data_IF_558146532116
#
_entry.id   IF_558146532116
#
_cell.length_a   1.000
_cell.length_b   1.000
_cell.length_c   1.000
_cell.angle_alpha   90.00
_cell.angle_beta   90.00
_cell.angle_gamma   90.00
#
_symmetry.space_group_name_H-M   'P 1'
#
loop_
_entity.id
_entity.type
_entity.pdbx_description
1 polymer ?
#
# COMPACT_ATOMS: atom_id res chain seq x y z
N UNK A 1 -4.56 -12.34 -11.78
CA UNK A 1 -3.88 -11.86 -12.53
C UNK A 1 -2.40 -11.78 -12.19
N UNK A 2 -2.28 -11.39 -11.19
CA UNK A 2 -0.86 -11.33 -10.17
C UNK A 2 -0.05 -12.45 -10.06
N UNK A 3 -1.07 -13.31 -9.98
CA UNK A 3 -0.42 -14.70 -9.34
C UNK A 3 0.79 -15.64 -10.83
N UNK A 4 0.64 -14.81 -11.99
CA UNK A 4 1.84 -15.37 -13.20
C UNK A 4 2.82 -14.60 -12.63
N UNK A 5 3.22 -13.79 -12.46
CA UNK A 5 4.66 -13.06 -11.56
C UNK A 5 4.72 -13.82 -10.52
N UNK A 6 6.37 -14.07 -10.88
CA UNK A 6 7.21 -14.78 -10.08
C UNK A 6 8.16 -14.17 -9.65
N UNK A 7 8.54 -13.24 -8.45
CA UNK A 7 9.61 -12.77 -7.96
C UNK A 7 10.56 -13.98 -6.60
N UNK A 8 11.91 -13.65 -6.83
CA UNK A 8 13.02 -14.06 -6.29
C UNK A 8 12.40 -14.06 -4.94
N UNK A 9 13.36 -14.87 -4.07
CA UNK A 9 13.50 -15.05 -2.41
C UNK A 9 13.88 -14.20 -2.06
N UNK A 10 12.77 -13.33 -1.11
CA UNK A 10 13.41 -12.53 -0.64
C UNK A 10 12.59 -11.34 -0.57
N UNK A 11 11.86 -11.06 -1.61
CA UNK A 11 11.10 -10.43 -2.63
C UNK A 11 9.79 -10.59 -2.13
N UNK A 12 8.65 -10.22 -1.55
CA UNK A 12 7.10 -9.99 -1.46
C UNK A 12 6.34 -8.84 -1.69
N UNK A 13 5.30 -9.55 -2.43
CA UNK A 13 3.95 -8.68 -2.70
C UNK A 13 2.82 -8.97 -2.21
N UNK A 14 2.53 -8.02 -1.91
CA UNK A 14 1.24 -7.32 -1.00
C UNK A 14 0.35 -7.14 -2.04
N UNK A 15 -0.99 -7.59 -2.34
CA UNK A 15 -2.52 -7.05 -3.08
C UNK A 15 -3.57 -7.06 -1.93
N UNK A 16 -3.63 -5.62 -2.80
CA UNK A 16 -5.33 -5.41 -2.06
C UNK A 16 -6.36 -4.74 -3.02
N UNK A 17 -7.35 -5.44 -3.85
CA UNK A 17 -7.51 -4.98 -4.70
C UNK A 17 -7.05 -4.42 -5.85
N UNK A 18 -6.77 -2.79 -5.51
CA UNK A 18 -6.08 -1.93 -6.81
C UNK A 18 -4.84 -1.17 -6.59
N UNK A 19 -4.43 -1.62 -5.08
CA UNK A 19 -3.13 -1.31 -4.08
C UNK A 19 -2.33 -2.59 -4.13
N UNK A 20 -1.28 -2.18 -4.65
CA UNK A 20 0.01 -3.06 -4.43
C UNK A 20 0.99 -2.47 -3.49
N UNK A 21 1.54 -3.73 -2.71
CA UNK A 21 2.86 -3.13 -2.25
C UNK A 21 4.04 -4.41 -2.13
N UNK A 22 5.24 -4.08 -3.01
CA UNK A 22 6.37 -4.75 -2.82
C UNK A 22 7.44 -4.32 -1.45
N UNK A 23 7.66 -5.62 -1.19
CA UNK A 23 8.96 -5.45 -0.17
C UNK A 23 10.25 -6.28 -0.38
N UNK A 24 11.02 -5.99 0.55
CA UNK A 24 12.69 -6.95 -0.02
C UNK A 24 13.16 -6.29 0.76
N UNK A 25 14.53 -6.77 1.43
CA UNK A 25 15.29 -6.54 2.11
C UNK A 25 16.90 -5.10 1.43
N UNK A 26 16.89 -5.74 0.44
CA UNK A 26 17.83 -5.04 -0.89
C UNK A 26 16.84 -4.19 -1.60
N UNK A 27 17.59 -2.65 -1.70
CA UNK A 27 17.03 -2.09 -2.71
C UNK A 27 17.40 -2.04 -3.88
N UNK A 28 18.26 -2.32 -4.41
CA UNK A 28 18.25 -2.87 -5.79
C UNK A 28 17.19 -4.32 -6.18
N UNK A 29 17.41 -5.17 -5.10
CA UNK A 29 16.17 -6.03 -5.68
C UNK A 29 14.53 -5.53 -5.80
N UNK A 30 14.70 -5.00 -4.68
CA UNK A 30 13.11 -4.16 -4.59
C UNK A 30 13.20 -3.44 -5.96
N UNK A 31 13.74 -2.58 -6.36
CA UNK A 31 14.06 -1.86 -7.63
C UNK A 31 13.56 -2.40 -8.75
N UNK A 32 14.58 -3.53 -9.21
CA UNK A 32 14.28 -4.59 -10.09
C UNK A 32 13.14 -5.27 -9.98
N UNK A 33 12.55 -5.82 -9.19
CA UNK A 33 11.26 -6.52 -8.67
C UNK A 33 9.92 -5.28 -9.33
N UNK A 34 10.08 -3.91 -8.84
CA UNK A 34 9.39 -2.84 -8.58
C UNK A 34 9.21 -2.74 -10.75
N UNK A 35 10.07 -2.65 -11.17
CA UNK A 35 10.16 -2.16 -12.67
C UNK A 35 9.45 -3.81 -13.55
N UNK A 36 10.23 -4.78 -13.16
CA UNK A 36 9.17 -5.99 -13.91
C UNK A 36 7.63 -5.76 -13.29
N UNK A 37 7.35 -5.65 -12.30
CA UNK A 37 5.80 -5.53 -12.11
C UNK A 37 5.27 -4.43 -12.82
N UNK A 38 5.73 -3.15 -12.88
CA UNK A 38 5.26 -2.03 -13.57
C UNK A 38 4.86 -2.56 -14.84
N UNK A 39 5.77 -3.46 -15.74
CA UNK A 39 5.90 -3.57 -17.17
C UNK A 39 5.20 -5.16 -17.45
N UNK A 40 4.57 -5.74 -16.52
CA UNK A 40 3.53 -6.85 -16.86
C UNK A 40 2.44 -5.93 -16.33
N UNK A 41 2.01 -5.33 -15.49
CA UNK A 41 1.09 -4.50 -15.75
C UNK A 41 0.46 -4.03 -16.81
N UNK A 42 1.63 -3.04 -17.25
CA UNK A 42 1.44 -2.27 -18.79
C UNK A 42 0.85 -3.69 -19.63
N UNK A 43 1.43 -4.87 -19.98
CA UNK A 43 1.73 -5.74 -20.72
C UNK A 43 0.03 -6.29 -20.91
N UNK A 44 -0.70 -6.17 -19.43
CA UNK A 44 -2.34 -6.81 -18.97
C UNK A 44 -2.86 -5.89 -19.16
N UNK A 45 -2.53 -4.10 -19.92
CA UNK A 45 -3.45 -3.51 -20.21
C UNK A 45 -3.66 -2.74 -18.84
N UNK A 46 -2.96 -2.52 -17.46
CA UNK A 46 -3.67 -1.84 -16.38
C UNK A 46 -2.71 -0.63 -16.10
N UNK A 47 -3.05 0.30 -15.92
CA UNK A 47 -2.57 1.81 -15.41
C UNK A 47 -2.13 1.76 -14.20
N UNK A 48 -0.74 2.43 -13.82
CA UNK A 48 -0.44 2.88 -12.44
C UNK A 48 -0.34 4.37 -12.53
N UNK A 49 -0.95 4.82 -11.29
CA UNK A 49 -0.92 6.53 -11.28
C UNK A 49 0.28 6.38 -10.66
N UNK A 50 1.04 7.70 -11.77
CA UNK A 50 2.56 8.16 -11.20
C UNK A 50 2.89 9.21 -10.58
N UNK A 51 1.17 9.96 -10.12
CA UNK A 51 1.37 10.73 -8.94
C UNK A 51 1.41 10.10 -7.44
N UNK A 52 0.95 8.70 -7.42
CA UNK A 52 0.72 7.86 -6.02
C UNK A 52 1.81 6.99 -5.64
N UNK A 53 2.60 6.96 -7.11
CA UNK A 53 3.63 5.66 -6.84
C UNK A 53 4.87 5.96 -6.30
N UNK A 54 4.45 5.68 -4.85
CA UNK A 54 5.67 5.47 -4.03
C UNK A 54 7.31 4.25 -4.57
N UNK A 55 8.17 5.03 -4.83
CA UNK A 55 9.25 4.23 -5.80
C UNK A 55 10.58 4.13 -4.91
N UNK A 56 10.21 2.40 -4.20
CA UNK A 56 11.45 1.90 -3.43
C UNK A 56 11.89 2.78 -2.33
N UNK A 57 10.64 2.96 -1.57
CA UNK A 57 11.26 4.11 -0.67
C UNK A 57 11.23 3.51 0.92
N UNK A 58 12.32 3.69 1.81
CA UNK A 58 11.89 3.35 3.09
C UNK A 58 11.10 3.09 4.01
N UNK A 59 10.06 4.31 3.95
CA UNK A 59 8.70 4.33 4.39
C UNK A 59 7.79 4.58 3.42
N UNK A 60 6.48 3.55 3.42
CA UNK A 60 5.30 3.86 2.83
C UNK A 60 4.15 3.89 3.40
N UNK A 61 3.20 4.44 2.26
CA UNK A 61 1.63 4.67 2.80
C UNK A 61 1.35 3.36 2.43
N UNK A 62 0.22 3.00 2.52
CA UNK A 62 -0.56 1.48 2.29
C UNK A 62 -1.43 1.59 2.80
N UNK A 63 -2.61 1.27 2.54
CA UNK A 63 -3.88 1.22 3.62
C UNK A 63 -4.41 2.31 4.67
N UNK A 64 -3.79 3.08 4.53
CA UNK A 64 -4.14 4.00 5.59
C UNK A 64 -3.05 3.99 6.53
N UNK A 65 -2.05 2.42 6.40
CA UNK A 65 -1.16 2.64 7.07
C UNK A 65 0.16 3.27 6.68
N UNK A 66 1.37 4.22 7.87
CA UNK A 66 2.64 3.97 7.16
C UNK A 66 3.45 2.96 7.53
N UNK A 67 4.53 1.88 6.70
CA UNK A 67 4.83 1.17 6.81
C UNK A 67 6.59 1.12 6.37
N UNK A 68 7.45 0.79 7.39
CA UNK A 68 8.59 0.80 7.67
C UNK A 68 9.21 -0.10 8.04
N UNK A 69 10.61 -0.49 8.04
CA UNK A 69 11.73 -1.47 8.30
C UNK A 69 10.91 -1.74 9.85
N UNK A 70 10.59 -3.12 9.65
CA UNK A 70 10.02 -4.05 11.11
C UNK A 70 8.18 -3.19 11.42
N UNK A 71 8.10 -2.00 11.09
CA UNK A 71 7.56 -0.72 11.75
C UNK A 71 6.02 -0.79 11.33
N UNK A 72 4.93 -0.74 11.64
CA UNK A 72 3.84 -0.11 11.22
C UNK A 72 3.51 0.57 12.18
N UNK A 73 2.62 2.46 11.55
CA UNK A 73 2.09 3.13 12.48
C UNK A 73 0.77 3.13 11.48
N UNK A 74 -0.32 4.17 12.21
CA UNK A 74 -1.29 5.04 11.76
C UNK A 74 -1.15 6.10 11.14
N UNK A 75 -1.45 6.32 9.68
CA UNK A 75 -0.84 7.40 9.23
C UNK A 75 -1.68 8.77 9.83
N UNK A 76 -1.59 10.02 10.30
CA UNK A 76 -1.70 11.05 11.06
C UNK A 76 -2.92 11.09 10.40
N UNK A 77 -3.29 11.24 9.24
CA UNK A 77 -4.61 12.13 8.52
C UNK A 77 -5.89 11.04 8.95
N UNK A 78 -5.38 9.31 9.15
CA UNK A 78 -6.59 8.58 9.72
C UNK A 78 -6.43 8.82 11.40
N UNK A 79 -6.05 9.30 11.81
CA UNK A 79 -6.02 9.81 13.34
C UNK A 79 -6.72 11.51 13.41
N UNK A 80 -6.17 12.13 12.77
CA UNK A 80 -6.93 13.58 12.74
C UNK A 80 -8.18 13.29 12.00
N UNK A 81 -9.04 11.71 10.73
CA UNK A 81 -10.18 12.20 10.58
C UNK A 81 -11.15 11.33 11.87
N UNK A 82 -10.34 10.31 12.94
CA UNK A 82 -11.04 9.56 13.88
C UNK A 82 -11.05 10.82 14.87
N UNK A 83 -10.29 11.64 15.30
CA UNK A 83 -10.57 12.20 16.32
C UNK A 83 -11.19 13.87 16.60
N UNK A 84 -11.42 13.89 14.94
CA UNK A 84 -12.57 15.19 14.54
C UNK A 84 -14.24 14.69 14.41
N UNK A 85 -14.25 13.17 14.77
CA UNK A 85 -15.96 12.84 14.59
C UNK A 85 -16.29 13.31 15.96
N UNK A 86 -17.19 14.60 15.64
CA UNK A 86 -18.04 14.93 16.35
C UNK A 86 -18.72 13.48 17.08
N UNK A 87 -18.90 13.73 18.69
CA UNK A 87 -19.57 12.63 19.11
C UNK A 87 -21.02 12.18 18.94
N UNK A 88 -21.07 10.81 18.47
CA UNK A 88 -22.29 10.53 17.45
C UNK A 88 -23.72 10.92 18.20
N UNK A 89 -24.97 11.75 18.01
CA UNK A 89 -25.98 11.59 18.53
C UNK A 89 -26.84 10.36 18.19
N UNK A 90 -26.73 9.44 17.40
CA UNK A 90 -27.71 8.35 16.71
C UNK A 90 -27.04 7.06 16.93
N UNK A 91 -28.16 5.89 17.27
CA UNK A 91 -27.25 4.79 16.93
C UNK A 91 -26.85 4.40 15.42
N UNK A 92 -27.23 5.18 14.40
CA UNK A 92 -26.58 4.71 12.80
C UNK A 92 -25.35 5.75 12.95
N UNK A 93 -25.13 6.28 13.96
CA UNK A 93 -23.54 7.26 13.69
C UNK A 93 -22.74 6.54 14.64
N UNK A 94 -23.54 5.64 15.91
CA UNK A 94 -22.44 4.57 16.62
C UNK A 94 -21.83 3.55 15.71
N UNK A 95 -22.79 3.03 15.06
CA UNK A 95 -22.79 1.89 13.97
C UNK A 95 -21.37 2.22 13.42
N UNK A 96 -21.60 3.76 12.37
CA UNK A 96 -20.62 3.89 12.18
C UNK A 96 -19.28 4.23 12.12
N UNK A 97 -19.41 4.79 13.68
CA UNK A 97 -18.25 5.17 14.58
C UNK A 97 -17.39 4.17 14.70
N UNK A 98 -18.27 2.58 15.36
CA UNK A 98 -17.69 1.50 15.81
C UNK A 98 -17.14 0.50 14.67
#
# INVERSE_FOLDING_TARGET
ILEEIIFPPGIKLLQYVDDLLISGEKEEEVWSATIKLLIFLGEKGLRVSKTKLQFVEKEVKYLGHLISEGKRRISQKQISSTVAVTLPKSKKEIRKFL
#
